data_IF_124215411349
#
_entry.id   IF_124215411349
#
_cell.length_a   1.000
_cell.length_b   1.000
_cell.length_c   1.000
_cell.angle_alpha   90.00
_cell.angle_beta   90.00
_cell.angle_gamma   90.00
#
_symmetry.space_group_name_H-M   'P 1'
#
loop_
_entity.id
_entity.type
_entity.pdbx_description
1 polymer ?
#
# COMPACT_ATOMS: atom_id res chain seq x y z
N UNK A 1 -5.20 -4.96 -57.75
CA UNK A 1 -5.62 -5.14 -55.74
C UNK A 1 -4.50 -5.13 -54.94
N UNK A 2 -3.90 -4.37 -54.40
CA UNK A 2 -2.82 -4.96 -53.53
C UNK A 2 -3.23 -4.78 -52.05
N UNK A 3 -2.92 -6.19 -51.25
CA UNK A 3 -3.71 -6.27 -50.17
C UNK A 3 -1.91 -5.69 -49.37
N UNK A 4 -2.12 -4.77 -48.64
CA UNK A 4 -1.22 -4.26 -47.63
C UNK A 4 -1.50 -5.28 -46.30
N UNK A 5 -0.34 -6.37 -46.80
CA UNK A 5 0.15 -6.87 -45.30
C UNK A 5 0.29 -6.42 -43.83
N UNK A 6 -0.29 -6.00 -42.74
CA UNK A 6 0.11 -5.25 -41.79
C UNK A 6 0.91 -6.62 -41.17
N UNK A 7 1.93 -5.28 -40.21
CA UNK A 7 3.42 -5.88 -39.39
C UNK A 7 2.23 -6.60 -38.45
N UNK A 8 3.04 -8.14 -38.38
CA UNK A 8 3.03 -8.71 -37.31
C UNK A 8 3.63 -8.31 -36.09
N UNK A 9 3.03 -8.00 -34.75
CA UNK A 9 3.25 -7.38 -33.63
C UNK A 9 3.59 -8.81 -33.14
N UNK A 10 4.93 -8.58 -32.71
CA UNK A 10 5.38 -10.10 -31.47
C UNK A 10 4.83 -10.06 -30.27
N UNK A 11 4.82 -10.81 -29.65
CA UNK A 11 3.98 -10.96 -28.41
C UNK A 11 5.22 -10.56 -27.42
N UNK A 12 6.38 -10.30 -27.59
CA UNK A 12 7.42 -9.34 -26.42
C UNK A 12 7.47 -8.00 -27.22
N UNK A 13 6.70 -7.36 -28.25
CA UNK A 13 6.86 -6.13 -28.05
C UNK A 13 5.76 -5.71 -27.88
N UNK A 14 4.46 -6.02 -27.41
CA UNK A 14 3.50 -6.15 -26.62
C UNK A 14 3.86 -5.66 -24.98
N UNK A 15 4.55 -6.68 -24.72
CA UNK A 15 5.22 -6.73 -23.26
C UNK A 15 6.34 -5.55 -22.97
N UNK A 16 7.46 -5.05 -23.82
CA UNK A 16 7.73 -3.96 -23.64
C UNK A 16 7.17 -2.90 -23.85
N UNK A 17 6.19 -2.77 -24.13
CA UNK A 17 5.35 -1.35 -24.09
C UNK A 17 4.39 -1.17 -22.44
N UNK A 18 4.13 -2.54 -22.30
CA UNK A 18 3.08 -2.36 -20.70
C UNK A 18 4.48 -2.23 -19.89
N UNK A 19 5.46 -2.55 -19.87
CA UNK A 19 6.50 -2.08 -18.65
C UNK A 19 6.80 -0.97 -18.86
N UNK A 20 6.76 -0.10 -19.98
CA UNK A 20 7.62 1.27 -20.19
C UNK A 20 6.63 1.86 -19.06
N UNK A 21 5.31 1.75 -19.59
CA UNK A 21 3.87 2.21 -19.57
C UNK A 21 3.88 2.60 -17.65
N UNK A 22 3.79 1.39 -17.21
CA UNK A 22 4.17 1.16 -15.64
C UNK A 22 5.23 1.49 -14.94
N UNK A 23 6.65 1.75 -15.64
CA UNK A 23 7.53 2.61 -15.00
C UNK A 23 7.55 4.23 -14.94
N UNK A 24 6.77 4.16 -16.16
CA UNK A 24 6.44 6.17 -16.12
C UNK A 24 5.63 6.38 -15.43
N UNK A 25 4.56 5.74 -15.09
CA UNK A 25 3.41 5.83 -14.03
C UNK A 25 3.86 6.09 -12.18
N UNK A 26 4.76 5.14 -11.96
CA UNK A 26 5.73 4.98 -10.98
C UNK A 26 6.26 6.10 -10.68
N UNK A 27 7.30 6.57 -11.79
CA UNK A 27 8.17 7.66 -11.57
C UNK A 27 7.31 8.73 -11.34
N UNK A 28 6.01 9.08 -11.89
CA UNK A 28 5.12 10.12 -11.63
C UNK A 28 4.77 10.60 -10.23
N UNK A 29 3.88 9.57 -9.46
CA UNK A 29 3.41 9.07 -8.52
C UNK A 29 4.74 9.12 -7.53
N UNK A 30 6.18 8.94 -7.39
CA UNK A 30 7.37 9.45 -6.98
C UNK A 30 7.47 10.97 -6.66
N UNK A 31 7.47 11.60 -8.24
CA UNK A 31 8.05 13.03 -7.88
C UNK A 31 6.76 13.94 -6.96
N UNK A 32 5.50 13.41 -7.47
CA UNK A 32 4.26 14.48 -6.38
C UNK A 32 4.24 14.21 -4.66
N UNK A 33 4.93 13.04 -4.61
CA UNK A 33 5.71 12.98 -3.51
C UNK A 33 6.53 13.62 -2.67
N UNK A 34 7.23 13.59 -3.36
CA UNK A 34 8.42 14.23 -3.21
C UNK A 34 8.22 16.28 -2.84
N UNK A 35 7.74 16.41 -3.65
CA UNK A 35 6.72 18.25 -3.45
C UNK A 35 6.39 18.09 -2.49
N UNK A 36 5.10 17.00 -2.35
CA UNK A 36 4.30 17.43 -0.78
C UNK A 36 5.28 17.61 -0.01
N UNK A 37 5.79 16.85 0.17
CA UNK A 37 6.90 16.72 1.54
C UNK A 37 7.74 18.02 2.00
N UNK A 38 8.21 18.35 0.69
CA UNK A 38 9.34 19.63 0.29
C UNK A 38 7.82 20.64 1.10
N UNK A 39 6.90 21.04 0.54
CA UNK A 39 5.33 21.62 0.87
C UNK A 39 5.60 21.73 2.28
N UNK A 40 5.67 20.19 2.76
CA UNK A 40 4.79 20.11 4.39
C UNK A 40 6.29 20.60 5.12
N UNK A 41 7.46 19.95 4.94
CA UNK A 41 8.82 20.74 5.39
C UNK A 41 8.81 22.48 5.50
N UNK A 42 8.63 22.77 4.34
CA UNK A 42 8.57 25.07 4.97
C UNK A 42 7.21 25.15 5.65
N UNK A 43 5.89 24.55 5.67
CA UNK A 43 4.98 24.85 6.52
C UNK A 43 5.31 24.71 7.93
N UNK A 44 5.76 23.71 8.53
CA UNK A 44 6.93 23.08 9.51
C UNK A 44 7.42 24.23 10.24
N UNK A 45 8.54 24.76 9.30
CA UNK A 45 9.30 25.89 9.61
C UNK A 45 8.90 27.62 9.98
N UNK A 46 8.04 27.40 9.02
CA UNK A 46 7.16 28.70 9.76
C UNK A 46 6.63 28.83 10.77
N UNK A 47 5.44 27.38 11.58
CA UNK A 47 4.97 27.29 12.51
C UNK A 47 6.30 27.58 13.76
N UNK A 48 7.67 26.97 13.53
CA UNK A 48 8.59 26.56 14.54
C UNK A 48 8.91 28.25 14.71
N UNK A 49 8.53 29.23 14.37
CA UNK A 49 9.12 30.61 14.24
C UNK A 49 8.21 31.34 14.52
N UNK A 50 7.12 30.82 15.22
CA UNK A 50 6.32 31.90 16.39
C UNK A 50 6.95 31.83 17.66
N UNK A 51 7.21 33.44 18.58
CA UNK A 51 7.80 33.65 19.08
C UNK A 51 6.59 33.00 20.17
N UNK A 52 6.88 32.02 21.46
CA UNK A 52 6.53 32.09 22.27
C UNK A 52 6.26 33.18 23.47
N UNK A 53 4.66 34.12 23.55
CA UNK A 53 4.86 34.70 24.38
C UNK A 53 5.30 34.22 26.07
N UNK A 54 6.39 34.73 26.53
CA UNK A 54 6.74 34.59 28.06
C UNK A 54 6.14 35.22 29.08
N UNK A 55 5.39 34.43 29.19
CA UNK A 55 4.76 35.14 31.06
C UNK A 55 5.43 34.87 31.85
N UNK A 56 6.46 36.48 31.96
CA UNK A 56 6.95 36.96 32.87
C UNK A 56 6.21 37.29 33.74
N UNK A 57 5.62 37.02 35.12
CA UNK A 57 5.41 37.36 35.99
C UNK A 57 5.37 38.34 36.98
N UNK A 58 5.37 39.85 36.93
CA UNK A 58 5.91 40.46 37.59
C UNK A 58 4.73 41.66 38.39
N UNK A 59 4.76 42.22 38.76
CA UNK A 59 3.49 43.01 39.41
C UNK A 59 3.78 44.26 39.09
N UNK A 60 2.72 45.23 39.30
CA UNK A 60 3.01 46.22 38.72
C UNK A 60 3.30 47.26 39.33
N UNK A 61 4.18 48.07 38.45
CA UNK A 61 4.68 49.79 38.47
C UNK A 61 4.24 50.25 38.10
N UNK A 62 3.15 51.55 38.27
CA UNK A 62 2.79 52.54 37.56
C UNK A 62 3.74 53.44 37.35
N UNK A 63 4.05 53.75 35.78
CA UNK A 63 4.29 55.20 35.30
C UNK A 63 4.48 54.83 33.70
N UNK A 64 3.90 55.66 32.79
CA UNK A 64 4.97 55.31 31.37
C UNK A 64 4.12 54.63 30.53
N UNK A 65 2.57 55.31 29.85
CA UNK A 65 2.59 55.44 28.63
C UNK A 65 2.94 55.24 27.47
N UNK A 66 3.75 54.20 27.04
CA UNK A 66 4.26 53.62 25.46
C UNK A 66 3.34 52.71 24.73
N UNK A 67 2.98 53.35 23.68
CA UNK A 67 1.53 52.56 22.84
C UNK A 67 2.82 51.60 22.10
N UNK A 68 2.87 50.84 22.53
CA UNK A 68 3.29 49.47 21.85
C UNK A 68 2.62 49.58 20.24
N UNK A 69 2.53 49.98 19.39
CA UNK A 69 2.09 49.59 18.47
C UNK A 69 1.85 48.28 17.57
N UNK A 70 1.13 46.55 17.66
CA UNK A 70 0.97 45.79 17.57
C UNK A 70 1.36 45.97 16.15
N UNK A 71 2.29 45.84 15.30
CA UNK A 71 2.22 45.65 13.66
C UNK A 71 1.72 44.65 13.37
N UNK A 72 -0.14 44.36 13.20
CA UNK A 72 -0.59 42.93 13.13
C UNK A 72 -0.19 43.05 11.42
N UNK A 73 0.94 41.77 11.11
CA UNK A 73 1.51 41.68 9.90
C UNK A 73 0.07 41.14 9.09
N UNK A 74 -0.39 42.10 8.18
CA UNK A 74 -1.61 42.25 7.90
C UNK A 74 -1.07 40.80 6.48
N UNK A 75 -2.23 40.03 7.43
CA UNK A 75 -1.86 38.80 5.79
C UNK A 75 -2.48 38.96 4.68
N UNK A 76 -1.57 39.04 3.42
CA UNK A 76 -2.04 39.99 2.22
C UNK A 76 -2.95 38.59 2.00
N UNK A 77 -4.16 39.34 1.75
CA UNK A 77 -5.38 38.85 1.60
C UNK A 77 -5.21 38.54 -0.35
N UNK A 78 -4.91 38.77 -1.08
CA UNK A 78 -4.11 39.12 -2.44
C UNK A 78 -3.27 37.47 -2.35
N UNK A 79 -2.55 36.85 -1.46
CA UNK A 79 -1.89 35.82 -1.29
C UNK A 79 -2.79 34.77 -0.84
N UNK A 80 -3.70 34.40 -0.29
CA UNK A 80 -4.81 34.01 0.21
C UNK A 80 -5.70 33.41 -0.89
N UNK A 81 -6.22 34.80 -1.48
CA UNK A 81 -6.98 34.17 -2.66
C UNK A 81 -6.63 33.44 -3.65
N UNK A 82 -5.18 33.98 -4.23
CA UNK A 82 -4.18 32.90 -5.23
C UNK A 82 -4.12 31.58 -4.54
N UNK A 83 -4.06 31.29 -3.39
CA UNK A 83 -4.07 30.15 -2.78
C UNK A 83 -5.04 29.19 -3.01
N UNK A 84 -6.05 29.86 -2.70
CA UNK A 84 -7.32 29.34 -2.82
C UNK A 84 -7.48 29.22 -4.19
N UNK A 85 -7.31 29.91 -5.18
CA UNK A 85 -7.67 29.60 -6.80
C UNK A 85 -7.01 28.26 -7.05
N UNK A 86 -5.87 28.04 -6.97
CA UNK A 86 -4.70 27.23 -6.98
C UNK A 86 -5.58 25.87 -6.33
N UNK A 87 -5.86 26.18 -5.65
CA UNK A 87 -6.46 24.83 -4.77
C UNK A 87 -7.47 24.54 -5.40
N UNK A 88 -8.56 25.42 -5.71
CA UNK A 88 -9.76 25.18 -6.46
C UNK A 88 -9.57 24.80 -7.60
N UNK A 89 -8.39 25.10 -8.62
CA UNK A 89 -8.05 24.41 -9.81
C UNK A 89 -7.64 22.17 -10.07
N UNK A 90 -6.80 22.70 -8.58
CA UNK A 90 -6.49 21.31 -8.80
C UNK A 90 -7.60 20.15 -8.18
N UNK A 91 -8.38 20.52 -7.20
CA UNK A 91 -9.89 19.71 -7.01
C UNK A 91 -10.02 19.66 -8.25
N UNK A 92 -10.91 20.56 -9.69
CA UNK A 92 -11.23 20.22 -10.87
C UNK A 92 -10.63 19.14 -11.49
N UNK A 93 -9.55 19.42 -11.57
CA UNK A 93 -8.23 18.48 -12.35
C UNK A 93 -8.59 17.15 -11.64
N UNK A 94 -8.67 16.95 -10.40
CA UNK A 94 -8.58 15.67 -9.54
C UNK A 94 -10.39 14.96 -10.06
N UNK A 95 -11.17 15.64 -9.63
CA UNK A 95 -12.59 15.37 -10.14
C UNK A 95 -12.89 15.33 -11.33
N UNK A 96 -12.26 15.66 -12.18
CA UNK A 96 -11.74 14.95 -13.60
C UNK A 96 -11.78 13.63 -13.94
N UNK A 97 -10.35 13.46 -13.62
CA UNK A 97 -9.38 12.44 -13.45
C UNK A 97 -10.09 11.15 -12.75
N UNK A 98 -10.82 11.38 -11.63
CA UNK A 98 -11.92 10.62 -10.60
C UNK A 98 -13.19 10.27 -11.62
N UNK A 99 -13.48 10.99 -12.67
CA UNK A 99 -14.65 10.91 -13.49
C UNK A 99 -14.37 10.21 -14.77
N UNK A 100 -13.26 10.41 -15.23
CA UNK A 100 -12.65 9.64 -16.41
C UNK A 100 -12.38 8.29 -15.86
N UNK A 101 -11.33 7.48 -14.77
CA UNK A 101 -11.40 6.30 -14.01
C UNK A 101 -12.40 5.75 -13.98
N UNK A 102 -13.87 6.51 -13.36
CA UNK A 102 -15.07 6.02 -13.21
C UNK A 102 -15.35 5.39 -14.34
N UNK A 103 -15.37 6.89 -15.79
CA UNK A 103 -16.17 5.68 -17.11
C UNK A 103 -15.47 4.47 -17.59
N UNK A 104 -14.01 4.64 -17.69
CA UNK A 104 -12.93 3.75 -18.13
C UNK A 104 -13.54 2.60 -17.43
N UNK A 105 -14.05 2.81 -16.22
CA UNK A 105 -14.65 1.34 -15.66
C UNK A 105 -15.83 0.65 -15.98
N UNK A 106 -16.86 1.62 -16.43
CA UNK A 106 -17.93 1.44 -16.48
C UNK A 106 -18.08 0.68 -18.32
N UNK A 107 -16.88 0.76 -18.95
CA UNK A 107 -16.93 0.31 -20.46
C UNK A 107 -16.38 -1.00 -20.77
N UNK A 108 -16.38 -2.07 -19.62
CA UNK A 108 -16.04 -3.27 -20.17
C UNK A 108 -17.23 -3.99 -20.28
N UNK A 109 -17.43 -3.66 -21.83
CA UNK A 109 -18.72 -4.64 -22.06
C UNK A 109 -18.39 -5.97 -21.71
N UNK A 110 -19.11 -6.61 -21.14
CA UNK A 110 -19.28 -7.62 -20.48
C UNK A 110 -19.90 -9.12 -21.74
N UNK A 111 -19.02 -9.39 -22.61
CA UNK A 111 -18.29 -10.18 -23.55
C UNK A 111 -18.88 -11.50 -22.60
N UNK A 112 -20.15 -11.98 -23.39
CA UNK A 112 -20.68 -13.10 -22.46
C UNK A 112 -18.97 -13.94 -21.90
N UNK A 113 -19.01 -14.83 -20.85
CA UNK A 113 -17.56 -15.59 -20.20
C UNK A 113 -17.07 -16.73 -21.09
N UNK A 114 -16.52 -16.48 -22.22
CA UNK A 114 -15.72 -17.35 -22.35
C UNK A 114 -14.90 -18.04 -21.45
N UNK A 115 -15.70 -19.11 -20.84
CA UNK A 115 -15.01 -19.66 -19.89
C UNK A 115 -13.29 -20.13 -19.56
N UNK A 116 -12.60 -19.04 -19.68
CA UNK A 116 -11.19 -18.94 -19.25
C UNK A 116 -11.16 -19.75 -18.32
N UNK A 117 -10.58 -21.15 -18.73
CA UNK A 117 -10.41 -22.27 -17.36
C UNK A 117 -9.23 -21.67 -16.51
N UNK A 118 -10.15 -20.82 -15.54
CA UNK A 118 -9.01 -20.33 -14.33
C UNK A 118 -8.28 -21.87 -13.81
N UNK A 119 -7.19 -21.74 -14.11
CA UNK A 119 -6.47 -22.86 -13.25
C UNK A 119 -5.44 -22.36 -12.24
N UNK A 120 -4.44 -21.45 -12.24
CA UNK A 120 -3.71 -20.91 -10.94
C UNK A 120 -3.54 -19.30 -11.02
N UNK A 121 -3.30 -18.80 -9.90
CA UNK A 121 -3.08 -17.35 -9.87
C UNK A 121 -1.86 -17.90 -8.29
N UNK A 122 -0.97 -16.85 -8.18
CA UNK A 122 -0.17 -16.74 -7.55
C UNK A 122 0.03 -15.95 -6.64
N UNK A 123 -0.22 -15.10 -5.50
CA UNK A 123 -0.29 -13.86 -4.88
C UNK A 123 0.90 -13.54 -3.78
N UNK A 124 1.91 -12.62 -4.36
CA UNK A 124 2.94 -12.35 -3.66
C UNK A 124 2.65 -11.26 -2.77
N UNK A 125 3.40 -12.01 -1.68
CA UNK A 125 3.43 -10.98 -0.16
C UNK A 125 4.44 -10.42 0.13
N UNK A 126 5.39 -11.12 -0.28
CA UNK A 126 6.78 -10.61 0.20
C UNK A 126 8.02 -11.40 0.98
N UNK A 127 8.90 -10.83 1.37
CA UNK A 127 9.74 -10.98 2.81
C UNK A 127 10.31 -10.11 3.85
N UNK A 128 10.16 -10.64 5.18
CA UNK A 128 10.54 -10.47 6.30
C UNK A 128 11.24 -11.42 7.38
N UNK A 129 11.45 -10.46 8.35
CA UNK A 129 11.97 -11.46 9.71
C UNK A 129 11.08 -11.41 10.56
N UNK A 130 10.69 -12.25 11.62
CA UNK A 130 10.80 -11.85 13.20
C UNK A 130 11.28 -12.84 14.15
N UNK A 131 11.27 -11.82 15.46
CA UNK A 131 11.64 -12.76 16.51
C UNK A 131 10.58 -12.92 17.76
N UNK A 132 9.87 -12.66 17.70
CA UNK A 132 8.21 -12.07 18.57
C UNK A 132 8.35 -14.05 18.76
N UNK A 133 8.37 -14.61 20.29
CA UNK A 133 7.25 -15.54 20.64
C UNK A 133 6.14 -15.51 20.45
N UNK A 134 5.75 -14.67 20.41
CA UNK A 134 4.05 -14.76 20.03
C UNK A 134 3.56 -13.91 18.27
N UNK A 135 2.76 -14.75 18.10
CA UNK A 135 1.84 -14.40 16.50
C UNK A 135 2.02 -13.12 16.35
N UNK A 136 2.87 -12.10 15.65
CA UNK A 136 2.80 -10.80 15.44
C UNK A 136 2.10 -10.79 13.94
N UNK A 137 1.25 -9.76 13.48
CA UNK A 137 1.85 -9.17 12.41
C UNK A 137 2.69 -8.89 11.38
N UNK A 138 3.41 -9.20 10.91
CA UNK A 138 4.40 -8.91 9.79
C UNK A 138 4.20 -7.59 9.18
N UNK A 139 3.42 -7.04 8.85
CA UNK A 139 2.91 -6.01 7.78
C UNK A 139 2.75 -6.53 6.56
N UNK A 140 2.73 -7.41 6.24
CA UNK A 140 3.08 -8.53 5.16
C UNK A 140 1.04 -8.32 4.78
N UNK A 141 1.13 -7.85 3.68
CA UNK A 141 -0.61 -7.85 3.38
C UNK A 141 -1.06 -7.98 1.89
N UNK A 142 -2.12 -8.68 1.79
CA UNK A 142 -3.00 -7.88 0.36
C UNK A 142 -4.43 -8.36 0.23
N UNK A 143 -5.17 -7.60 -0.20
CA UNK A 143 -6.13 -7.85 -0.43
C UNK A 143 -6.96 -9.03 -1.78
N UNK A 144 -7.69 -9.82 -1.15
CA UNK A 144 -8.05 -10.61 -2.17
C UNK A 144 -9.90 -10.18 -2.27
N UNK A 145 -10.21 -10.35 -3.08
CA UNK A 145 -11.63 -10.61 -3.52
C UNK A 145 -12.53 -11.81 -4.21
N UNK A 146 -12.71 -13.14 -3.32
CA UNK A 146 -12.94 -14.34 -3.69
C UNK A 146 -13.59 -14.06 -4.78
N UNK A 147 -14.83 -13.19 -4.89
CA UNK A 147 -15.75 -13.26 -6.42
C UNK A 147 -14.80 -13.04 -7.33
N UNK A 148 -13.65 -12.75 -7.45
CA UNK A 148 -13.31 -13.37 -8.58
C UNK A 148 -12.76 -14.25 -9.29
N UNK A 149 -13.35 -15.38 -8.02
CA UNK A 149 -12.12 -16.57 -8.24
C UNK A 149 -13.54 -17.34 -8.91
N UNK A 150 -13.72 -18.56 -9.59
CA UNK A 150 -14.69 -19.47 -9.88
C UNK A 150 -15.06 -20.31 -8.65
N UNK A 151 -16.11 -20.95 -8.22
CA UNK A 151 -16.90 -21.48 -7.36
C UNK A 151 -15.52 -22.82 -7.48
N UNK A 152 -15.18 -23.33 -6.27
CA UNK A 152 -14.84 -24.19 -5.86
C UNK A 152 -13.09 -24.39 -5.97
N UNK A 153 -12.48 -23.21 -5.94
CA UNK A 153 -11.04 -22.69 -5.42
C UNK A 153 -10.58 -22.92 -4.61
N UNK A 154 -9.30 -23.75 -4.02
CA UNK A 154 -8.74 -23.46 -3.28
C UNK A 154 -7.53 -22.77 -2.59
N UNK A 155 -7.18 -21.81 -1.60
CA UNK A 155 -5.86 -21.43 -1.31
C UNK A 155 -5.19 -22.23 -1.14
N UNK A 156 -3.43 -21.83 -0.45
CA UNK A 156 -2.20 -22.10 -0.29
C UNK A 156 -1.66 -21.08 0.25
N UNK A 157 -0.72 -21.23 1.30
CA UNK A 157 0.01 -20.28 1.95
C UNK A 157 0.81 -21.44 1.48
N UNK A 158 2.15 -20.65 0.58
CA UNK A 158 3.78 -20.85 0.50
C UNK A 158 4.59 -20.15 1.17
N UNK A 159 5.79 -20.73 1.84
CA UNK A 159 6.81 -19.68 2.72
C UNK A 159 8.06 -20.52 2.34
N UNK A 160 9.07 -19.75 1.96
CA UNK A 160 10.28 -19.81 2.36
C UNK A 160 10.94 -19.33 3.58
N UNK A 161 11.07 -20.16 4.12
CA UNK A 161 12.12 -20.08 5.91
C UNK A 161 13.04 -20.66 6.18
N UNK A 162 13.49 -19.76 7.37
CA UNK A 162 14.75 -20.37 8.02
C UNK A 162 14.88 -19.39 9.34
N UNK A 163 15.23 -21.23 10.05
CA UNK A 163 16.03 -19.94 11.19
C UNK A 163 17.19 -20.92 12.36
N UNK A 164 18.05 -20.53 12.69
CA UNK A 164 19.54 -21.57 13.05
C UNK A 164 18.95 -21.84 14.72
N UNK A 165 17.88 -21.75 15.36
CA UNK A 165 17.87 -22.25 16.53
C UNK A 165 15.99 -22.19 16.52
N UNK A 166 15.15 -23.00 17.32
CA UNK A 166 13.91 -23.33 17.24
C UNK A 166 13.49 -23.53 16.03
N UNK A 167 11.85 -22.82 15.80
CA UNK A 167 11.21 -22.95 14.97
C UNK A 167 10.57 -21.84 14.94
N UNK A 168 10.29 -21.49 13.18
CA UNK A 168 9.26 -20.66 12.74
C UNK A 168 8.42 -20.71 12.28
N UNK A 169 7.13 -19.66 12.27
CA UNK A 169 6.24 -20.24 12.51
C UNK A 169 5.32 -19.01 11.22
N UNK A 170 4.42 -19.56 10.69
CA UNK A 170 4.50 -18.61 9.86
C UNK A 170 2.74 -19.14 9.69
N UNK A 171 1.24 -18.09 9.57
CA UNK A 171 0.17 -17.91 8.78
C UNK A 171 -0.38 -17.05 8.29
N UNK A 172 -1.44 -17.29 7.64
CA UNK A 172 -2.32 -15.93 7.45
C UNK A 172 -3.30 -15.63 8.79
N UNK A 173 -3.77 -14.50 8.65
CA UNK A 173 -4.78 -13.98 9.53
C UNK A 173 -5.94 -13.19 8.20
N UNK A 174 -7.47 -13.01 8.27
CA UNK A 174 -7.70 -12.16 7.68
C UNK A 174 -7.90 -11.30 8.80
N UNK A 175 -7.27 -9.62 8.34
CA UNK A 175 -7.40 -8.59 8.77
C UNK A 175 -8.37 -8.08 9.47
N UNK A 176 -9.57 -8.10 8.33
CA UNK A 176 -10.37 -7.91 8.31
C UNK A 176 -11.64 -7.40 9.52
N UNK A 177 -11.87 -9.31 9.87
CA UNK A 177 -12.80 -9.92 10.60
C UNK A 177 -11.77 -10.05 11.89
N UNK A 178 -10.18 -10.45 11.92
CA UNK A 178 -9.28 -10.86 12.69
C UNK A 178 -9.40 -12.56 13.01
N UNK A 179 -9.96 -13.11 11.91
CA UNK A 179 -9.90 -14.54 11.92
C UNK A 179 -8.85 -15.11 11.33
N UNK A 180 -8.11 -15.80 12.22
CA UNK A 180 -6.86 -17.02 12.26
C UNK A 180 -7.22 -18.35 10.77
N UNK A 181 -6.76 -18.17 9.73
CA UNK A 181 -7.00 -19.21 9.26
C UNK A 181 -5.95 -19.96 9.25
N UNK A 182 -6.57 -21.11 10.18
CA UNK A 182 -5.23 -21.73 10.76
C UNK A 182 -4.87 -23.20 10.05
N UNK A 183 -5.61 -23.57 9.01
CA UNK A 183 -4.95 -24.25 7.97
C UNK A 183 -3.99 -24.40 6.74
N UNK A 184 -3.53 -22.10 7.16
CA UNK A 184 -2.49 -21.49 6.75
C UNK A 184 -1.10 -21.83 7.61
N UNK A 185 -1.38 -22.52 8.84
CA UNK A 185 0.14 -22.78 9.21
C UNK A 185 0.76 -23.40 8.82
N UNK A 186 2.49 -22.75 8.90
CA UNK A 186 3.57 -23.45 8.27
C UNK A 186 4.19 -23.44 9.48
N UNK A 187 5.64 -24.41 9.48
CA UNK A 187 6.72 -24.28 10.22
C UNK A 187 8.14 -24.81 9.77
N UNK A 188 8.84 -24.34 10.23
CA UNK A 188 10.08 -24.70 9.59
C UNK A 188 11.61 -24.58 11.02
N UNK A 189 12.09 -25.64 11.25
CA UNK A 189 13.30 -25.89 11.93
C UNK A 189 14.89 -25.45 11.28
N UNK A 190 14.78 -25.21 9.90
CA UNK A 190 16.10 -25.72 9.20
C UNK A 190 16.64 -24.17 9.39
N UNK A 191 17.86 -24.49 9.50
CA UNK A 191 18.74 -22.99 9.15
C UNK A 191 18.88 -22.78 7.78
N UNK A 192 18.63 -23.55 6.67
CA UNK A 192 18.53 -23.33 5.29
C UNK A 192 17.33 -23.38 4.74
N UNK A 193 16.92 -22.11 4.19
CA UNK A 193 15.85 -21.62 3.33
C UNK A 193 14.97 -22.87 3.11
N UNK A 194 13.82 -23.28 3.62
CA UNK A 194 12.56 -24.58 2.80
C UNK A 194 11.75 -23.74 2.60
N UNK A 195 11.17 -24.05 1.65
CA UNK A 195 10.00 -23.61 1.27
C UNK A 195 8.93 -25.17 1.51
N UNK A 196 8.01 -24.45 1.95
CA UNK A 196 6.53 -25.13 2.56
C UNK A 196 5.36 -24.74 1.66
N UNK A 197 4.29 -25.65 1.89
CA UNK A 197 3.23 -25.34 1.42
C UNK A 197 2.19 -26.11 2.45
N UNK A 198 1.41 -25.11 2.86
CA UNK A 198 -0.11 -25.51 3.65
C UNK A 198 -1.09 -26.18 2.99
N UNK A 199 -1.98 -26.74 4.09
CA UNK A 199 -3.04 -27.68 3.25
C UNK A 199 -3.59 -26.57 2.69
N UNK A 200 -4.77 -26.91 1.42
CA UNK A 200 -5.24 -26.02 1.41
C UNK A 200 -6.95 -25.37 2.36
N UNK A 201 -7.14 -24.49 1.71
CA UNK A 201 -7.80 -23.78 2.62
C UNK A 201 -9.30 -22.94 1.55
N UNK A 202 -10.23 -22.60 2.16
CA UNK A 202 -10.94 -21.64 1.39
C UNK A 202 -11.43 -20.00 1.63
N UNK A 203 -10.89 -19.52 1.14
CA UNK A 203 -11.05 -17.91 0.63
C UNK A 203 -12.20 -17.61 1.42
N UNK A 204 -12.27 -16.78 2.67
CA UNK A 204 -13.85 -16.34 3.06
C UNK A 204 -14.50 -15.22 2.06
N UNK A 205 -16.14 -15.47 1.63
CA UNK A 205 -16.62 -14.69 1.06
C UNK A 205 -16.61 -13.42 0.62
N UNK A 206 -16.21 -12.87 -0.45
CA UNK A 206 -15.87 -11.42 -0.21
C UNK A 206 -14.84 -10.94 -0.87
N UNK A 207 -14.60 -9.65 -0.36
CA UNK A 207 -13.41 -8.45 -0.32
C UNK A 207 -12.77 -8.62 0.89
N UNK A 208 -11.48 -8.77 1.27
CA UNK A 208 -11.39 -8.61 2.47
C UNK A 208 -9.30 -8.81 2.33
N UNK A 209 -8.58 -8.33 3.20
CA UNK A 209 -7.63 -8.54 3.80
C UNK A 209 -6.51 -9.42 4.35
N UNK A 210 -5.51 -10.07 3.95
CA UNK A 210 -5.00 -10.95 4.38
C UNK A 210 -3.99 -10.52 4.91
N UNK A 211 -3.54 -10.58 5.97
CA UNK A 211 -1.88 -10.56 6.93
C UNK A 211 -1.22 -11.94 7.00
N UNK A 212 0.38 -11.95 6.72
CA UNK A 212 1.09 -13.02 7.42
C UNK A 212 1.29 -12.55 8.90
N UNK A 213 0.93 -13.27 9.60
CA UNK A 213 1.77 -12.96 11.08
C UNK A 213 2.82 -14.73 11.19
N UNK A 214 3.64 -14.12 11.76
CA UNK A 214 4.69 -14.90 12.28
C UNK A 214 5.19 -14.85 13.39
N UNK A 215 5.25 -15.83 13.89
CA UNK A 215 6.57 -16.22 15.17
C UNK A 215 7.81 -17.06 15.45
N UNK A 216 8.39 -16.92 16.55
CA UNK A 216 9.72 -17.48 16.62
C UNK A 216 9.90 -18.14 17.94
N UNK A 217 9.84 -19.61 18.11
CA UNK A 217 9.54 -20.23 19.50
C UNK A 217 10.57 -20.10 20.47
N UNK A 218 11.62 -19.29 19.37
CA UNK A 218 13.00 -19.02 20.42
C UNK A 218 13.52 -17.90 20.96
N UNK A 219 12.61 -17.14 20.23
CA UNK A 219 13.15 -15.45 20.08
C UNK A 219 14.25 -15.11 19.02
N UNK A 220 14.81 -16.64 18.44
CA UNK A 220 16.08 -16.25 17.57
C UNK A 220 15.09 -15.56 16.42
N UNK A 221 16.16 -15.30 15.17
CA UNK A 221 15.54 -14.37 13.96
C UNK A 221 15.65 -15.41 12.88
N UNK A 222 13.59 -15.41 12.96
CA UNK A 222 13.37 -16.29 11.66
C UNK A 222 13.47 -15.73 10.76
N UNK A 223 13.79 -16.21 9.78
CA UNK A 223 13.79 -15.31 8.00
C UNK A 223 12.31 -15.90 7.28
N UNK A 224 11.47 -14.68 7.09
CA UNK A 224 10.42 -15.24 5.78
C UNK A 224 10.97 -14.70 4.80
N UNK A 225 11.90 -15.84 3.99
CA UNK A 225 12.32 -15.28 2.18
C UNK A 225 11.72 -14.75 1.25
N UNK A 226 10.22 -15.18 1.52
CA UNK A 226 9.32 -15.00 0.46
C UNK A 226 8.10 -15.81 0.93
N UNK A 227 6.58 -15.31 0.95
CA UNK A 227 5.39 -15.73 1.48
C UNK A 227 4.58 -15.65 -0.06
N UNK A 228 3.48 -16.32 -0.25
CA UNK A 228 2.90 -16.58 -1.72
C UNK A 228 1.83 -17.14 -1.03
N UNK A 229 0.44 -16.34 -1.44
CA UNK A 229 -0.75 -17.13 -1.85
C UNK A 229 -1.19 -17.71 -3.31
N UNK A 230 -1.32 -19.19 -3.29
CA UNK A 230 -1.76 -20.02 -4.16
C UNK A 230 -3.36 -19.79 -4.38
N UNK A 231 -3.82 -19.43 -5.19
CA UNK A 231 -5.27 -19.76 -5.71
C UNK A 231 -5.25 -20.90 -6.62
N UNK A 232 -5.79 -21.87 -6.65
CA UNK A 232 -5.86 -23.11 -7.61
C UNK A 232 -7.48 -23.86 -7.87
N UNK A 233 -7.73 -24.50 -8.91
CA UNK A 233 -9.02 -25.07 -9.06
C UNK A 233 -8.71 -26.89 -8.95
#
# INVERSE_FOLDING_TARGET
>A
MSILSLPKITANGLVGLVTLGLVGVSFGLWSTTSEMKQMIAQLQNQIAFQPQPSIDSQPPNMEGTEIVSVTSKQIDATQLEASVSALSKTVASLSAEVASLKSQSNTKVISAPTETSFTKETIYLGSTTTQNREWTETGLEVGINSAQYPNGVTAKLEAGTSIIGGEVWVRLKNKSTGAVIAASEISNNSSSITWKTSPGFKLHPGGYTYVLEARSSSGEVGNISGARIIVER
#
